data_IF_081333799896
#
_entry.id   IF_081333799896
#
_cell.length_a   1.000
_cell.length_b   1.000
_cell.length_c   1.000
_cell.angle_alpha   90.00
_cell.angle_beta   90.00
_cell.angle_gamma   90.00
#
_symmetry.space_group_name_H-M   'P 1'
#
loop_
_entity.id
_entity.type
_entity.pdbx_description
1 polymer ?
#
# COMPACT_ATOMS: atom_id res chain seq x y z
N UNK A 1 13.07 17.94 6.76
CA UNK A 1 12.23 17.14 7.73
C UNK A 1 12.84 15.83 8.08
N UNK A 2 13.01 15.58 9.10
CA UNK A 2 13.80 14.36 9.63
C UNK A 2 13.53 13.03 9.34
N UNK A 3 14.33 11.96 9.26
CA UNK A 3 13.59 10.55 9.31
C UNK A 3 13.17 9.76 9.83
N UNK A 4 13.53 10.40 11.16
CA UNK A 4 13.18 9.77 12.79
C UNK A 4 11.63 10.00 12.54
N UNK A 5 11.15 10.81 11.80
CA UNK A 5 9.45 10.76 11.87
C UNK A 5 8.42 9.70 11.11
N UNK A 6 9.61 9.03 9.87
CA UNK A 6 8.82 7.82 9.32
C UNK A 6 9.46 6.51 10.51
N UNK A 7 10.64 6.59 11.01
CA UNK A 7 11.01 5.73 12.09
C UNK A 7 9.96 5.67 12.76
N UNK A 8 9.37 6.42 13.76
CA UNK A 8 8.85 6.66 14.49
C UNK A 8 7.07 6.10 14.39
N UNK A 9 6.75 6.57 13.04
CA UNK A 9 5.08 6.57 12.61
C UNK A 9 4.91 5.55 11.58
N UNK A 10 5.65 5.48 10.80
CA UNK A 10 5.42 4.52 9.45
C UNK A 10 5.85 3.26 9.70
N UNK A 11 7.03 2.85 9.91
CA UNK A 11 7.85 1.84 10.34
C UNK A 11 6.72 0.73 10.88
N UNK A 12 6.36 1.00 11.95
CA UNK A 12 5.67 0.08 12.85
C UNK A 12 4.12 -0.22 12.57
N UNK A 13 3.83 0.56 11.37
CA UNK A 13 2.69 -0.15 10.59
C UNK A 13 2.68 -1.53 9.57
N UNK A 14 3.65 -1.65 9.45
CA UNK A 14 4.30 -2.68 8.16
C UNK A 14 3.30 -3.70 8.48
N UNK A 15 3.00 -4.24 9.58
CA UNK A 15 1.93 -5.45 10.27
C UNK A 15 0.70 -5.25 9.70
N UNK A 16 0.40 -3.99 9.99
CA UNK A 16 -1.06 -3.24 9.81
C UNK A 16 -1.61 -3.50 7.92
N UNK A 17 -0.76 -2.60 7.74
CA UNK A 17 -0.44 -2.55 6.07
C UNK A 17 -0.51 -3.97 5.61
N UNK A 18 0.32 -5.04 5.91
CA UNK A 18 0.51 -6.29 5.37
C UNK A 18 -0.71 -7.00 5.50
N UNK A 19 -1.84 -6.96 6.85
CA UNK A 19 -2.73 -7.66 7.14
C UNK A 19 -4.12 -7.05 5.82
N UNK A 20 -3.62 -5.52 5.74
CA UNK A 20 -4.54 -5.15 5.05
C UNK A 20 -4.41 -5.56 3.37
N UNK A 21 -3.40 -5.40 3.10
CA UNK A 21 -2.85 -6.22 1.59
C UNK A 21 -3.22 -7.09 1.63
N UNK A 22 -3.23 -8.15 2.59
CA UNK A 22 -3.33 -9.80 2.37
C UNK A 22 -4.83 -9.83 1.89
N UNK A 23 -5.98 -9.33 2.94
CA UNK A 23 -7.28 -9.69 3.01
C UNK A 23 -7.50 -9.56 2.27
N UNK A 24 -6.92 -8.56 0.48
CA UNK A 24 -6.92 -7.84 -0.19
C UNK A 24 -6.97 -9.09 -1.31
N UNK A 25 -5.67 -9.15 -1.52
CA UNK A 25 -5.15 -9.84 -2.41
C UNK A 25 -5.00 -11.80 -2.30
N UNK A 26 -5.52 -11.98 -0.88
CA UNK A 26 -5.25 -13.60 -0.71
C UNK A 26 -3.74 -13.99 -1.25
N UNK A 27 -2.64 -13.46 -1.33
CA UNK A 27 -0.98 -13.65 -1.64
C UNK A 27 -0.54 -12.59 -1.27
N UNK A 28 0.49 -13.87 -0.24
CA UNK A 28 1.46 -13.25 0.90
C UNK A 28 2.34 -12.63 0.00
N UNK A 29 3.49 -13.21 -1.00
CA UNK A 29 4.38 -11.99 -1.77
C UNK A 29 4.09 -11.34 -2.37
N UNK A 30 2.51 -11.14 -3.04
CA UNK A 30 2.32 -9.61 -3.83
C UNK A 30 1.31 -8.66 -2.38
N UNK A 31 1.39 -9.13 -1.23
CA UNK A 31 0.81 -8.27 -0.09
C UNK A 31 2.14 -7.78 0.54
N UNK A 32 3.34 -8.51 0.51
CA UNK A 32 4.42 -7.77 0.80
C UNK A 32 5.00 -6.92 -0.50
N UNK A 33 5.16 -7.37 -1.76
CA UNK A 33 5.65 -6.17 -2.76
C UNK A 33 4.21 -4.92 -2.95
N UNK A 34 3.13 -5.08 -2.12
CA UNK A 34 2.54 -3.80 -2.09
C UNK A 34 2.73 -2.63 -0.47
N UNK A 35 3.31 -3.91 0.28
CA UNK A 35 3.59 -3.02 1.56
C UNK A 35 5.12 -2.11 0.99
N UNK A 36 6.09 -2.61 0.36
CA UNK A 36 7.45 -1.78 0.19
C UNK A 36 7.16 -1.11 -0.81
N UNK A 37 5.94 -1.19 -1.86
CA UNK A 37 5.75 0.05 -2.82
C UNK A 37 4.96 1.04 -2.18
N UNK A 38 4.24 0.93 -1.15
CA UNK A 38 3.08 1.71 -0.39
C UNK A 38 4.57 2.63 0.16
N UNK A 39 5.13 1.84 0.96
CA UNK A 39 6.72 2.58 1.99
C UNK A 39 7.48 3.40 1.33
N UNK A 40 7.54 2.72 0.46
CA UNK A 40 8.69 3.48 -0.73
C UNK A 40 7.58 4.77 -1.47
N UNK A 41 6.52 4.81 -1.91
CA UNK A 41 5.99 6.10 -2.42
C UNK A 41 5.44 6.78 -1.07
N UNK A 42 4.96 6.73 -0.18
CA UNK A 42 4.93 7.59 1.19
C UNK A 42 6.30 8.13 1.79
N UNK A 43 7.25 7.41 1.54
CA UNK A 43 8.50 8.26 1.76
C UNK A 43 8.87 9.04 0.61
N UNK A 44 8.59 8.70 -1.00
CA UNK A 44 9.09 9.57 -1.69
C UNK A 44 8.03 11.00 -1.84
N UNK A 45 6.82 11.26 -0.94
CA UNK A 45 6.03 11.92 -1.23
C UNK A 45 5.52 12.68 0.04
N UNK A 46 6.92 12.82 0.89
CA UNK A 46 7.33 13.30 2.19
C UNK A 46 6.89 14.95 2.13
N UNK A 47 7.35 15.37 1.39
CA UNK A 47 7.10 16.60 1.08
C UNK A 47 5.32 17.18 1.49
N UNK A 48 4.44 16.38 1.39
CA UNK A 48 3.00 16.11 1.26
C UNK A 48 2.88 16.27 2.83
N UNK A 49 3.85 15.46 3.41
CA UNK A 49 2.99 15.34 5.05
C UNK A 49 2.34 16.05 5.88
N UNK A 50 2.91 17.27 5.63
CA UNK A 50 2.57 18.74 6.12
C UNK A 50 1.38 19.05 6.46
N UNK A 51 0.61 18.75 5.34
CA UNK A 51 -0.52 18.75 4.89
C UNK A 51 -1.79 17.77 5.22
N UNK A 52 -0.36 16.37 5.94
CA UNK A 52 -1.94 14.98 6.18
C UNK A 52 -1.79 15.34 7.86
N UNK A 53 -2.94 15.24 8.42
CA UNK A 53 -3.10 14.95 9.46
C UNK A 53 -3.22 13.95 10.55
N UNK A 54 -3.45 13.30 9.23
CA UNK A 54 -3.37 11.20 10.05
C UNK A 54 -2.71 10.54 9.35
N UNK A 55 -1.69 10.44 9.15
CA UNK A 55 -0.14 9.92 7.96
C UNK A 55 -0.29 8.53 8.34
N UNK A 56 -0.97 7.88 9.56
CA UNK A 56 -1.29 6.34 9.88
C UNK A 56 -2.12 6.12 8.80
N UNK A 57 -4.06 6.63 8.78
CA UNK A 57 -4.36 6.44 8.14
C UNK A 57 -4.78 6.74 6.97
N UNK A 58 -3.63 7.56 6.15
CA UNK A 58 -3.09 8.09 4.91
C UNK A 58 -2.84 6.51 4.43
N UNK A 59 -1.32 5.94 5.13
CA UNK A 59 -0.76 4.90 4.63
C UNK A 59 -1.97 3.42 4.21
N UNK A 60 -2.88 3.71 5.25
CA UNK A 60 -3.79 2.80 5.39
C UNK A 60 -4.79 2.67 4.05
N UNK A 61 -5.08 3.57 3.07
CA UNK A 61 -5.76 4.19 2.59
C UNK A 61 -5.04 3.96 1.05
N UNK A 62 -3.81 4.45 1.25
CA UNK A 62 -2.52 3.87 -0.28
C UNK A 62 -2.89 2.67 -0.38
N UNK A 63 -2.47 1.56 0.76
CA UNK A 63 -2.39 0.31 0.87
C UNK A 63 -3.89 -0.54 0.73
N UNK A 64 -4.87 -0.19 0.79
CA UNK A 64 -6.30 -0.36 0.14
C UNK A 64 -6.17 -0.09 -1.24
N UNK A 65 -6.13 1.04 -2.22
CA UNK A 65 -6.21 1.41 -2.67
C UNK A 65 -5.20 0.86 -4.38
N UNK A 66 -4.08 0.27 -3.37
CA UNK A 66 -3.00 -0.07 -4.31
C UNK A 66 -3.09 -1.53 -4.26
N UNK A 67 -3.55 -2.50 -3.18
CA UNK A 67 -4.00 -3.69 -3.22
C UNK A 67 -5.54 -4.18 -3.95
N UNK A 68 -6.75 -3.21 -4.35
CA UNK A 68 -7.69 -3.15 -5.13
C UNK A 68 -7.49 -3.39 -6.57
N UNK A 69 -6.53 -2.62 -7.10
CA UNK A 69 -5.73 -1.81 -8.31
C UNK A 69 -5.82 -2.87 -8.60
N UNK A 70 -4.53 -4.01 -7.93
CA UNK A 70 -3.94 -5.06 -8.33
C UNK A 70 -4.82 -6.42 -8.55
N UNK A 71 -6.01 -6.21 -7.85
CA UNK A 71 -6.90 -7.57 -7.86
C UNK A 71 -7.48 -7.02 -9.37
N UNK A 72 -8.18 -6.21 -9.30
CA UNK A 72 -8.54 -5.09 -10.12
C UNK A 72 -7.87 -5.94 -12.19
N UNK A 73 -6.81 -5.74 -11.98
CA UNK A 73 -5.73 -5.98 -12.80
C UNK A 73 -5.44 -7.20 -13.34
N UNK A 74 -5.52 -7.85 -12.21
CA UNK A 74 -5.35 -9.94 -12.57
C UNK A 74 -7.15 -9.80 -13.28
N UNK A 75 -8.25 -9.26 -12.86
CA UNK A 75 -9.25 -9.71 -13.10
C UNK A 75 -9.54 -9.11 -14.62
N UNK A 76 -9.39 -8.39 -14.95
CA UNK A 76 -9.16 -7.77 -16.33
C UNK A 76 -8.01 -8.61 -17.72
N UNK A 77 -7.13 -8.98 -16.82
CA UNK A 77 -6.25 -9.81 -17.42
C UNK A 77 -6.74 -11.31 -18.50
N UNK A 78 -7.54 -11.83 -16.75
CA UNK A 78 -8.11 -13.18 -17.30
C UNK A 78 -9.67 -13.38 -18.19
N UNK A 79 -10.10 -11.96 -17.77
CA UNK A 79 -11.65 -11.77 -19.03
C UNK A 79 -10.95 -11.37 -20.25
N UNK A 80 -9.89 -10.78 -20.37
CA UNK A 80 -9.29 -10.60 -21.50
C UNK A 80 -8.68 -11.67 -22.33
N UNK A 81 -8.27 -12.83 -21.30
CA UNK A 81 -8.04 -14.63 -22.13
C UNK A 81 -8.62 -14.81 -22.00
N UNK A 82 -9.92 -14.79 -21.26
CA UNK A 82 -11.35 -16.22 -21.46
C UNK A 82 -12.08 -15.79 -22.79
N UNK A 83 -12.61 -14.44 -23.12
CA UNK A 83 -13.03 -14.04 -24.37
C UNK A 83 -12.42 -14.16 -25.41
N UNK A 84 -11.22 -14.89 -25.43
CA UNK A 84 -10.34 -15.35 -27.07
C UNK A 84 -10.23 -16.48 -27.46
#
# INVERSE_FOLDING_TARGET
MRTDEFITRILPLKDNLLRVAFRITGNADRSEQIVQDVMLKVWNERAAWIVIEDLPSYCLMVTRNMALETVNLKKKRTESFVVR
#
